data_IF_803237621965
#
_entry.id   IF_803237621965
#
_cell.length_a   1.000
_cell.length_b   1.000
_cell.length_c   1.000
_cell.angle_alpha   90.00
_cell.angle_beta   90.00
_cell.angle_gamma   90.00
#
_symmetry.space_group_name_H-M   'P 1'
#
loop_
_entity.id
_entity.type
_entity.pdbx_description
1 polymer ?
#
# COMPACT_ATOMS: atom_id res chain seq x y z
N UNK A 1 5.07 -19.54 25.48
CA UNK A 1 5.50 -19.03 24.18
C UNK A 1 4.04 -19.31 23.48
N UNK A 2 3.37 -18.23 23.64
CA UNK A 2 1.81 -18.42 22.56
C UNK A 2 2.29 -17.52 21.27
N UNK A 3 1.49 -18.40 19.94
CA UNK A 3 1.70 -18.41 18.67
C UNK A 3 1.72 -16.62 18.54
N UNK A 4 1.93 -16.05 18.10
CA UNK A 4 1.81 -14.42 17.34
C UNK A 4 0.42 -14.51 16.15
N UNK A 5 -0.49 -14.44 17.08
CA UNK A 5 -1.82 -14.54 16.15
C UNK A 5 -2.14 -13.86 14.91
N UNK A 6 -1.02 -14.17 13.43
CA UNK A 6 -1.12 -13.33 11.96
C UNK A 6 -2.04 -14.47 11.40
N UNK A 7 -3.72 -14.11 12.22
CA UNK A 7 -4.24 -14.58 11.10
C UNK A 7 -4.72 -13.77 9.65
N UNK A 8 -5.48 -14.24 8.73
CA UNK A 8 -5.37 -13.74 7.25
C UNK A 8 -6.00 -12.14 7.66
N UNK A 9 -5.55 -11.54 7.12
CA UNK A 9 -6.05 -10.01 7.10
C UNK A 9 -7.53 -9.76 6.70
N UNK A 10 -8.46 -9.19 7.65
CA UNK A 10 -9.93 -9.23 6.81
C UNK A 10 -9.98 -8.71 5.35
N UNK A 11 -10.97 -9.84 4.81
CA UNK A 11 -10.72 -9.03 3.43
C UNK A 11 -11.78 -7.76 3.03
N UNK A 12 -12.53 -6.97 3.88
CA UNK A 12 -13.12 -5.61 4.16
C UNK A 12 -12.42 -4.51 4.96
N UNK A 13 -10.75 -4.90 5.41
CA UNK A 13 -9.43 -4.15 5.75
C UNK A 13 -9.40 -3.28 4.73
N UNK A 14 -9.66 -1.81 5.02
CA UNK A 14 -9.04 -0.72 3.90
C UNK A 14 -7.79 -0.95 3.68
N UNK A 15 -6.84 0.03 2.94
CA UNK A 15 -5.74 -0.70 2.48
C UNK A 15 -5.42 0.64 1.46
N UNK A 16 -4.36 1.57 2.22
CA UNK A 16 -4.16 2.80 1.54
C UNK A 16 -2.73 3.05 0.90
N UNK A 17 -2.56 3.87 -0.06
CA UNK A 17 -1.73 3.97 -0.68
C UNK A 17 -1.41 5.41 -0.97
N UNK A 18 -0.32 5.69 -0.28
CA UNK A 18 0.05 7.45 -0.56
C UNK A 18 0.79 7.43 -2.07
N UNK A 19 0.30 8.59 -2.59
CA UNK A 19 0.75 8.69 -4.21
C UNK A 19 -0.55 8.33 -5.34
N UNK A 20 -1.77 7.74 -4.91
CA UNK A 20 -2.79 7.14 -5.24
C UNK A 20 -2.11 5.85 -5.93
N UNK A 21 -3.55 5.23 -6.49
CA UNK A 21 -3.89 3.83 -6.94
C UNK A 21 -2.92 3.91 -8.69
N UNK A 22 -2.84 4.84 -9.01
CA UNK A 22 -2.44 4.78 -10.51
C UNK A 22 -0.94 4.10 -11.07
N UNK A 23 -0.94 3.06 -11.88
CA UNK A 23 -0.18 2.34 -12.33
C UNK A 23 1.67 2.84 -12.06
N UNK A 24 1.28 4.04 -12.25
CA UNK A 24 3.04 4.51 -12.06
C UNK A 24 3.51 4.70 -10.84
N UNK A 25 2.55 4.58 -9.72
CA UNK A 25 2.45 4.63 -8.33
C UNK A 25 2.73 2.95 -7.78
N UNK A 26 2.11 1.95 -8.50
CA UNK A 26 2.29 1.34 -8.24
C UNK A 26 3.27 -0.09 -9.29
N UNK A 27 4.11 0.48 -10.16
CA UNK A 27 5.10 -0.22 -10.23
C UNK A 27 6.53 0.12 -9.06
N UNK A 28 6.87 -1.47 -8.83
CA UNK A 28 8.14 -1.76 -8.25
C UNK A 28 9.33 -0.97 -8.79
N UNK A 29 9.59 0.03 -7.64
CA UNK A 29 10.93 0.64 -8.34
C UNK A 29 12.22 -0.39 -7.70
N UNK A 30 13.08 0.13 -8.18
CA UNK A 30 14.19 -0.87 -7.88
C UNK A 30 15.13 -1.81 -6.43
N UNK A 31 14.90 -0.42 -5.57
CA UNK A 31 14.45 -0.95 -4.27
C UNK A 31 13.64 -2.00 -3.37
N UNK A 32 12.10 -1.25 -3.53
CA UNK A 32 11.03 -2.33 -3.91
C UNK A 32 11.51 -3.89 -4.63
N UNK A 33 12.08 -4.18 -5.06
CA UNK A 33 12.22 -5.20 -6.30
C UNK A 33 13.22 -6.09 -5.47
N UNK A 34 14.02 -5.38 -4.52
CA UNK A 34 15.44 -6.12 -3.54
C UNK A 34 14.67 -6.59 -2.13
N UNK A 35 13.23 -6.56 -1.83
CA UNK A 35 12.89 -6.71 -0.67
C UNK A 35 12.44 -8.42 -0.67
N UNK A 36 12.18 -8.63 0.62
CA UNK A 36 11.98 -10.30 0.51
C UNK A 36 10.46 -10.05 1.51
N UNK A 37 9.21 -10.54 0.50
CA UNK A 37 8.62 -10.61 -0.54
C UNK A 37 9.12 -9.19 -1.51
N UNK A 38 9.19 -9.34 -2.48
CA UNK A 38 9.21 -8.02 -3.51
C UNK A 38 7.78 -7.29 -3.35
N UNK A 39 7.55 -5.69 -2.81
CA UNK A 39 6.20 -5.35 -3.13
C UNK A 39 6.42 -3.86 -2.25
N UNK A 40 4.90 -3.06 -3.03
CA UNK A 40 4.97 -1.21 -2.11
C UNK A 40 4.24 -1.26 -0.98
N UNK A 41 5.07 -0.61 -0.57
CA UNK A 41 4.01 0.26 0.84
C UNK A 41 2.96 0.50 0.66
N UNK A 42 1.66 0.11 1.53
CA UNK A 42 0.86 -0.04 1.53
C UNK A 42 0.25 0.80 3.09
N UNK A 43 -0.66 1.12 3.83
CA UNK A 43 -1.06 0.99 5.36
C UNK A 43 -2.44 0.46 5.25
N UNK A 44 -2.50 -0.54 6.42
CA UNK A 44 -3.70 -1.10 6.84
C UNK A 44 -5.19 -0.59 7.68
N UNK A 45 -6.14 -0.51 7.16
CA UNK A 45 -7.15 -0.16 8.01
C UNK A 45 -6.67 1.52 8.21
N UNK A 46 -7.88 2.40 8.88
CA UNK A 46 -8.14 3.29 8.57
C UNK A 46 -8.84 4.46 8.11
N UNK A 47 -8.29 5.45 7.83
CA UNK A 47 -9.14 6.65 6.88
C UNK A 47 -8.26 7.05 5.81
N UNK A 48 -8.48 7.40 4.52
CA UNK A 48 -7.07 8.12 3.56
C UNK A 48 -6.80 8.90 4.36
N UNK A 49 -7.17 10.28 4.89
CA UNK A 49 -7.46 11.26 5.32
C UNK A 49 -6.06 10.91 6.38
N UNK A 50 -6.05 10.19 7.39
CA UNK A 50 -5.53 9.16 8.31
C UNK A 50 -4.04 8.94 7.89
N UNK A 51 -3.97 8.30 6.89
CA UNK A 51 -2.77 7.84 6.24
C UNK A 51 -2.26 9.01 5.79
N UNK A 52 -2.43 10.38 4.98
CA UNK A 52 -2.04 11.37 4.56
C UNK A 52 -1.37 11.91 6.00
N UNK A 53 -2.13 11.60 6.82
CA UNK A 53 -1.69 12.68 8.01
C UNK A 53 -0.84 12.08 8.97
N UNK A 54 -0.32 10.21 8.98
CA UNK A 54 0.83 9.74 8.92
C UNK A 54 1.97 9.81 8.74
N UNK A 55 1.99 10.35 7.39
CA UNK A 55 2.96 10.73 6.67
C UNK A 55 3.25 12.01 6.82
N UNK A 56 2.23 12.99 7.09
CA UNK A 56 2.86 14.19 7.47
C UNK A 56 3.44 14.87 8.76
N UNK A 57 2.56 13.83 10.14
CA UNK A 57 3.18 14.13 11.32
C UNK A 57 5.16 13.39 11.06
N UNK A 58 4.75 11.80 10.63
CA UNK A 58 6.05 10.99 11.06
C UNK A 58 7.58 11.76 10.07
N UNK A 59 7.20 12.62 8.82
CA UNK A 59 8.04 13.20 7.56
C UNK A 59 7.60 14.58 7.73
N UNK A 60 8.03 15.14 8.70
CA UNK A 60 7.56 16.71 8.40
C UNK A 60 7.94 17.18 7.40
N UNK A 61 9.62 17.09 7.25
CA UNK A 61 10.24 17.77 6.12
C UNK A 61 11.02 16.52 4.55
N UNK A 62 9.93 15.66 4.72
CA UNK A 62 10.00 15.26 3.15
C UNK A 62 9.38 15.43 2.06
N UNK A 63 9.52 16.55 1.74
CA UNK A 63 8.93 17.31 0.62
C UNK A 63 7.87 16.88 -0.37
N UNK A 64 8.68 15.65 -0.89
CA UNK A 64 8.39 14.95 -1.64
C UNK A 64 7.03 13.92 -1.58
N UNK A 65 7.43 13.26 -0.43
CA UNK A 65 6.37 12.22 0.55
C UNK A 65 5.51 13.06 0.46
N UNK A 66 5.34 14.16 1.08
CA UNK A 66 4.51 15.22 1.80
C UNK A 66 3.77 15.20 -0.02
N UNK A 67 4.03 16.07 -0.58
CA UNK A 67 3.32 16.21 -1.85
C UNK A 67 2.42 14.88 -2.46
N UNK A 68 3.26 13.76 -1.72
CA UNK A 68 2.75 12.59 -2.23
C UNK A 68 1.59 12.25 -1.39
N UNK A 69 1.43 12.51 -0.18
CA UNK A 69 0.35 12.19 0.71
C UNK A 69 -0.56 13.30 -0.16
N UNK A 70 -0.85 14.29 -0.87
CA UNK A 70 -2.20 15.11 -1.33
C UNK A 70 -2.67 14.09 -2.14
N UNK A 71 -2.41 12.96 -2.22
CA UNK A 71 -3.46 11.73 -3.38
C UNK A 71 -2.74 10.66 -2.26
N UNK A 72 -4.31 9.73 -2.05
CA UNK A 72 -4.54 8.56 -1.23
C UNK A 72 -5.28 7.66 -2.02
N UNK A 73 -4.70 6.70 -2.47
CA UNK A 73 -5.31 5.59 -3.56
C UNK A 73 -6.35 4.86 -2.19
N UNK A 74 -7.46 4.38 -2.00
CA UNK A 74 -7.77 3.35 -0.97
C UNK A 74 -8.16 2.14 -2.01
N UNK A 75 -8.13 0.79 -1.25
CA UNK A 75 -8.72 0.20 -1.74
C UNK A 75 -9.52 -0.92 -0.46
N UNK A 76 -9.61 -2.13 -0.65
CA UNK A 76 -10.16 -3.17 0.23
C UNK A 76 -8.93 -4.28 0.01
N UNK A 77 -8.88 -4.97 1.12
CA UNK A 77 -7.89 -6.85 0.71
C UNK A 77 -8.38 -7.33 -0.52
N UNK A 78 -9.92 -7.47 -0.01
CA UNK A 78 -10.51 -8.42 -1.27
C UNK A 78 -10.61 -7.58 -2.39
N UNK A 79 -10.75 -6.72 -2.41
CA UNK A 79 -10.60 -5.94 -3.98
C UNK A 79 -9.01 -6.13 -4.64
N UNK A 80 -7.93 -5.81 -3.61
CA UNK A 80 -6.36 -6.37 -4.50
C UNK A 80 -6.46 -7.69 -4.68
N UNK A 81 -7.01 -8.78 -3.65
CA UNK A 81 -6.85 -10.27 -4.05
C UNK A 81 -7.68 -10.32 -5.26
N UNK A 82 -8.86 -10.00 -5.55
CA UNK A 82 -9.66 -9.73 -6.83
C UNK A 82 -8.71 -9.90 -8.08
N UNK A 83 -7.68 -8.68 -7.83
CA UNK A 83 -7.00 -8.16 -8.88
C UNK A 83 -5.14 -9.26 -8.71
N UNK A 84 -5.46 -10.21 -8.09
CA UNK A 84 -4.40 -11.31 -8.27
C UNK A 84 -3.30 -11.35 -7.09
N UNK A 85 -2.95 -9.64 -6.45
CA UNK A 85 -2.24 -9.57 -5.47
C UNK A 85 -2.71 -9.76 -3.93
N UNK A 86 -1.53 -9.90 -2.95
CA UNK A 86 -1.93 -10.00 -1.74
C UNK A 86 -1.49 -8.86 -0.81
N UNK A 87 -2.11 -8.78 0.66
CA UNK A 87 -1.35 -7.91 1.41
C UNK A 87 -0.88 -8.76 2.42
N UNK A 88 0.44 -8.54 2.91
CA UNK A 88 0.94 -8.40 4.31
C UNK A 88 1.39 -7.99 5.43
N UNK A 89 0.84 -7.78 6.50
CA UNK A 89 1.43 -6.74 7.35
C UNK A 89 2.88 -6.78 8.01
N UNK A 90 3.46 -5.49 7.43
CA UNK A 90 4.88 -5.24 7.73
C UNK A 90 5.52 -4.33 8.81
N UNK A 91 5.05 -4.08 9.66
CA UNK A 91 5.30 -3.12 10.43
C UNK A 91 6.31 -2.51 10.90
N UNK A 92 6.79 -1.53 10.97
CA UNK A 92 7.89 -0.58 11.37
C UNK A 92 7.96 0.51 12.28
N UNK A 93 9.03 0.51 12.72
CA UNK A 93 9.66 1.51 14.00
C UNK A 93 8.33 2.83 13.79
N UNK A 94 8.11 3.39 12.49
CA UNK A 94 7.48 4.35 12.62
C UNK A 94 5.89 4.05 12.30
N UNK A 95 5.07 3.32 11.78
CA UNK A 95 4.04 2.74 11.25
C UNK A 95 3.47 1.39 11.72
N UNK A 96 3.06 1.24 12.77
CA UNK A 96 2.56 0.25 13.01
C UNK A 96 1.16 -1.23 12.25
N UNK A 97 0.51 0.29 11.42
CA UNK A 97 0.04 -0.61 10.27
C UNK A 97 0.52 -0.54 9.04
N UNK A 98 1.73 -0.29 8.52
CA UNK A 98 2.24 -0.53 7.71
C UNK A 98 2.29 -2.29 6.83
N UNK A 99 2.22 -1.96 6.07
CA UNK A 99 2.12 -3.67 5.51
C UNK A 99 2.32 -3.75 3.54
N UNK A 100 2.55 -4.64 3.29
CA UNK A 100 3.52 -4.59 2.06
C UNK A 100 1.94 -5.06 1.00
N UNK A 101 1.98 -4.91 0.00
CA UNK A 101 1.44 -5.33 -1.42
C UNK A 101 2.01 -6.07 -2.15
N UNK A 102 2.08 -7.48 -2.62
CA UNK A 102 2.51 -8.36 -2.97
C UNK A 102 1.99 -8.89 -4.00
N UNK A 103 2.89 -9.78 -4.88
CA UNK A 103 2.53 -10.85 -5.80
C UNK A 103 3.11 -12.49 -5.41
N UNK A 104 2.37 -13.38 -5.51
CA UNK A 104 3.02 -14.78 -5.09
C UNK A 104 3.69 -14.82 -6.55
N UNK A 105 4.39 -14.50 -7.40
CA UNK A 105 5.12 -14.87 -8.55
C UNK A 105 6.53 -13.65 -8.21
N UNK A 106 6.38 -12.76 -6.81
CA UNK A 106 7.37 -12.16 -6.80
C UNK A 106 7.72 -10.46 -7.80
N UNK A 107 8.60 -9.96 -8.01
CA UNK A 107 8.70 -8.98 -9.17
C UNK A 107 7.75 -9.64 -10.20
N UNK A 108 7.85 -10.99 -10.73
CA UNK A 108 6.88 -11.21 -12.00
C UNK A 108 5.78 -11.08 -11.96
N UNK A 109 5.46 -10.42 -10.94
CA UNK A 109 3.72 -10.11 -10.62
C UNK A 109 3.37 -8.86 -11.33
N UNK A 110 4.17 -7.97 -10.91
CA UNK A 110 3.84 -6.80 -11.42
C UNK A 110 4.23 -5.92 -12.83
N UNK A 111 3.72 -6.97 -13.61
CA UNK A 111 3.32 -6.57 -15.15
C UNK A 111 2.25 -5.82 -15.63
N UNK A 112 2.47 -5.01 -16.68
CA UNK A 112 1.37 -3.77 -17.19
C UNK A 112 0.28 -4.37 -17.00
N UNK A 113 -0.02 -5.68 -17.40
CA UNK A 113 -1.33 -5.91 -17.35
C UNK A 113 -2.21 -6.01 -16.18
N UNK A 114 -1.24 -6.54 -14.85
CA UNK A 114 -1.55 -7.18 -13.89
C UNK A 114 -1.65 -5.65 -12.91
N UNK A 115 -0.80 -4.60 -12.99
CA UNK A 115 -0.88 -3.56 -12.68
C UNK A 115 -1.95 -2.45 -13.16
N UNK A 116 -2.55 -2.84 -14.14
CA UNK A 116 -3.77 -1.85 -14.90
C UNK A 116 -4.90 -2.31 -13.97
N UNK A 117 -5.15 -4.14 -14.33
CA UNK A 117 -6.32 -4.62 -12.82
C UNK A 117 -6.08 -4.22 -11.79
N UNK A 118 -4.94 -4.16 -10.65
CA UNK A 118 -4.99 -3.65 -9.26
C UNK A 118 -5.16 -1.94 -9.53
N UNK A 119 -4.68 -1.25 -10.56
CA UNK A 119 -5.13 0.31 -10.18
C UNK A 119 -6.42 0.26 -10.38
N UNK A 120 -7.58 -0.16 -10.78
CA UNK A 120 -8.79 -0.06 -11.02
C UNK A 120 -9.19 -0.71 -9.71
N UNK A 121 -8.41 -1.31 -8.75
CA UNK A 121 -9.28 -1.31 -7.21
C UNK A 121 -9.17 -0.67 -6.74
N UNK A 122 -8.20 0.53 -7.10
CA UNK A 122 -8.10 1.38 -6.27
C UNK A 122 -8.66 3.20 -6.17
N UNK A 123 -9.33 3.74 -5.49
CA UNK A 123 -10.06 4.98 -5.59
C UNK A 123 -9.23 5.90 -5.13
N UNK A 124 -8.73 7.24 -5.55
CA UNK A 124 -7.80 8.18 -5.35
C UNK A 124 -8.53 9.26 -4.41
N UNK A 125 -8.43 9.13 -3.81
CA UNK A 125 -9.04 10.84 -2.82
C UNK A 125 -8.13 11.79 -3.04
N UNK A 126 -8.15 12.95 -3.05
CA UNK A 126 -7.26 13.90 -3.05
C UNK A 126 -7.79 15.40 -2.38
N UNK A 127 -6.94 15.75 -1.45
CA UNK A 127 -6.63 16.96 -0.72
C UNK A 127 -6.44 18.04 -1.53
N UNK A 128 -6.82 19.02 -1.59
CA UNK A 128 -6.56 20.68 -2.14
C UNK A 128 -5.39 21.01 -0.60
N UNK A 129 -4.15 21.32 -0.40
CA UNK A 129 -3.95 21.89 0.77
C UNK A 129 -4.60 23.57 0.97
#
# INVERSE_FOLDING_TARGET
MEPTSSGPIPPDTAIHRIGGGGVGNLRLKEKEESLDPPGISVFLGGMPDEAAEQIRQTFPQATRLLLAAERVGSATVEAIRQASFDVIADPTRHFANHARLIHKDGVNGFTETRLQALSQAFQDTIWSA
#
